data_IF_697162372610
#
_entry.id   IF_697162372610
#
_cell.length_a   1.000
_cell.length_b   1.000
_cell.length_c   1.000
_cell.angle_alpha   90.00
_cell.angle_beta   90.00
_cell.angle_gamma   90.00
#
_symmetry.space_group_name_H-M   'P 1'
#
loop_
_entity.id
_entity.type
_entity.pdbx_description
1 polymer ?
#
# COMPACT_ATOMS: atom_id res chain seq x y z
N UNK A 1 19.05 -10.83 -5.62
CA UNK A 1 19.88 -9.85 -5.25
C UNK A 1 21.06 -10.16 -4.65
N UNK A 2 22.30 -9.64 -5.01
CA UNK A 2 23.49 -10.10 -5.33
C UNK A 2 23.97 -10.35 -3.88
N UNK A 3 24.61 -12.03 -3.72
CA UNK A 3 25.17 -12.15 -2.31
C UNK A 3 25.91 -11.92 -1.46
N UNK A 4 26.82 -11.05 -1.80
CA UNK A 4 27.77 -10.54 -1.12
C UNK A 4 28.19 -8.96 -1.62
N UNK A 5 29.06 -8.33 -0.75
CA UNK A 5 28.98 -6.38 -0.57
C UNK A 5 30.23 -6.34 -2.36
N UNK A 6 31.12 -7.22 -2.98
CA UNK A 6 31.54 -7.14 -3.90
C UNK A 6 30.40 -7.08 -5.03
N UNK A 7 29.98 -8.28 -4.63
CA UNK A 7 28.81 -8.53 -5.82
C UNK A 7 27.82 -7.24 -5.81
N UNK A 8 27.34 -7.08 -4.59
CA UNK A 8 26.56 -5.75 -4.97
C UNK A 8 27.33 -4.12 -5.34
N UNK A 9 28.84 -3.77 -4.87
CA UNK A 9 29.37 -2.26 -5.55
C UNK A 9 29.49 -2.85 -7.12
N UNK A 10 30.12 -3.99 -7.56
CA UNK A 10 30.00 -4.09 -9.44
C UNK A 10 28.40 -3.91 -9.41
N UNK A 11 27.65 -4.72 -9.47
CA UNK A 11 26.16 -3.73 -9.66
C UNK A 11 25.37 -2.87 -9.31
N UNK A 12 26.20 -1.89 -8.52
CA UNK A 12 25.94 -0.60 -8.58
C UNK A 12 27.15 0.45 -9.95
N UNK A 13 28.25 0.03 -9.41
CA UNK A 13 29.11 0.34 -10.68
C UNK A 13 28.81 0.29 -11.89
N UNK A 14 28.41 -0.83 -12.13
CA UNK A 14 28.07 -1.61 -13.70
C UNK A 14 26.69 -1.63 -13.93
N UNK A 15 26.11 -1.18 -12.95
CA UNK A 15 24.16 -0.97 -13.47
C UNK A 15 23.77 0.36 -14.28
N UNK A 16 22.37 -0.45 -14.88
CA UNK A 16 21.90 0.99 -15.38
C UNK A 16 20.87 1.43 -14.48
N UNK A 17 20.95 2.32 -14.95
CA UNK A 17 19.47 3.70 -14.48
C UNK A 17 18.12 3.14 -14.86
N UNK A 18 17.13 2.64 -14.44
CA UNK A 18 16.21 2.30 -14.76
C UNK A 18 14.59 3.49 -13.84
N UNK A 19 14.69 4.68 -14.32
CA UNK A 19 13.32 5.51 -14.45
C UNK A 19 12.31 4.45 -13.80
N UNK A 20 11.80 4.88 -12.56
CA UNK A 20 10.72 4.40 -12.08
C UNK A 20 9.09 5.19 -11.88
N UNK A 21 8.18 5.06 -11.98
CA UNK A 21 7.14 5.51 -11.24
C UNK A 21 6.93 5.39 -9.95
N UNK A 22 5.93 6.44 -8.92
CA UNK A 22 5.55 6.49 -7.96
C UNK A 22 4.13 7.17 -8.20
N UNK A 23 3.23 7.18 -6.79
CA UNK A 23 2.27 7.74 -6.81
C UNK A 23 2.53 8.52 -5.88
N UNK A 24 2.10 9.59 -5.63
CA UNK A 24 1.74 10.89 -4.37
C UNK A 24 0.34 11.39 -4.16
N UNK A 25 0.35 11.26 -3.03
CA UNK A 25 -1.10 11.10 -2.53
C UNK A 25 -1.79 12.58 -2.11
N UNK A 26 -2.63 13.58 -1.56
CA UNK A 26 -3.35 14.70 -1.39
C UNK A 26 -2.82 15.52 -0.09
N UNK A 27 -2.01 14.71 0.47
CA UNK A 27 -1.21 14.82 1.68
C UNK A 27 0.45 14.82 1.72
N UNK A 28 0.81 14.64 0.34
CA UNK A 28 1.95 14.54 -0.01
C UNK A 28 2.99 13.61 0.42
N UNK A 29 2.34 12.24 0.65
CA UNK A 29 2.41 11.09 1.16
C UNK A 29 2.91 10.31 -0.36
N UNK A 30 4.27 9.55 -0.80
CA UNK A 30 4.68 8.76 -1.87
C UNK A 30 4.51 7.59 -1.45
N UNK A 31 4.47 6.95 -2.31
CA UNK A 31 4.34 5.20 -2.54
C UNK A 31 4.87 4.91 -3.55
N UNK A 32 6.13 4.04 -3.34
CA UNK A 32 7.01 3.15 -4.67
C UNK A 32 6.09 2.07 -4.91
N UNK A 33 5.70 1.36 -4.04
CA UNK A 33 5.89 0.01 -4.48
C UNK A 33 4.14 -0.34 -4.74
N UNK A 34 3.54 -0.34 -3.25
CA UNK A 34 2.32 -0.80 -3.28
C UNK A 34 1.53 -0.27 -2.42
N UNK A 35 0.13 0.26 -2.64
CA UNK A 35 -0.73 1.29 -1.77
C UNK A 35 -1.70 -0.42 -1.39
N UNK A 36 -2.12 -0.24 0.01
CA UNK A 36 -3.22 -1.29 0.13
C UNK A 36 -4.79 -0.81 1.19
N UNK A 37 -5.80 -1.34 0.67
CA UNK A 37 -6.72 -0.98 1.38
C UNK A 37 -7.58 -2.20 2.15
N UNK A 38 -7.94 -2.87 3.02
CA UNK A 38 -7.14 -3.02 5.01
C UNK A 38 -5.62 -2.84 4.52
N UNK A 39 -4.57 -2.42 5.59
CA UNK A 39 -3.05 -2.12 5.69
C UNK A 39 -3.01 -3.41 5.64
N UNK A 40 -3.85 -4.40 6.57
CA UNK A 40 -3.59 -5.80 6.57
C UNK A 40 -3.86 -6.60 5.43
N UNK A 41 -3.46 -7.41 4.63
CA UNK A 41 -4.02 -8.65 4.18
C UNK A 41 -4.84 -9.30 4.63
N UNK A 42 -5.96 -9.66 4.42
CA UNK A 42 -7.14 -10.52 4.95
C UNK A 42 -6.58 -11.82 4.48
N UNK A 43 -5.51 -12.24 5.64
CA UNK A 43 -5.32 -14.26 5.64
C UNK A 43 -6.24 -14.12 6.80
N UNK A 44 -7.49 -14.39 6.67
CA UNK A 44 -8.75 -15.16 7.61
C UNK A 44 -8.21 -16.62 6.91
N UNK A 45 -7.44 -16.84 8.76
CA UNK A 45 -7.68 -18.21 9.12
C UNK A 45 -6.64 -19.51 8.43
N UNK A 46 -5.56 -18.98 8.88
CA UNK A 46 -4.79 -20.76 9.20
C UNK A 46 -4.51 -20.78 10.62
N UNK A 47 -4.79 -22.24 11.23
CA UNK A 47 -5.00 -22.32 12.58
C UNK A 47 -3.01 -22.27 12.82
N UNK A 48 -2.81 -21.99 14.02
CA UNK A 48 -1.52 -21.57 14.87
C UNK A 48 -1.05 -22.82 14.40
N UNK A 49 0.67 -22.55 13.67
CA UNK A 49 1.64 -22.77 13.73
C UNK A 49 2.29 -22.60 14.38
N UNK A 50 2.73 -22.99 15.71
CA UNK A 50 3.45 -22.44 16.66
C UNK A 50 4.67 -22.92 16.23
N UNK A 51 6.20 -21.67 15.96
CA UNK A 51 6.84 -22.11 15.45
C UNK A 51 7.85 -20.61 15.37
N UNK A 52 8.63 -20.56 16.71
CA UNK A 52 9.67 -19.00 16.83
C UNK A 52 10.66 -18.93 15.82
N UNK A 53 10.69 -18.50 15.36
CA UNK A 53 12.10 -17.49 14.62
C UNK A 53 12.45 -16.52 14.95
N UNK A 54 12.03 -15.67 15.94
CA UNK A 54 12.56 -14.32 16.35
C UNK A 54 13.47 -13.68 15.83
N UNK A 55 13.96 -12.67 14.85
CA UNK A 55 14.64 -11.74 14.37
C UNK A 55 14.76 -10.78 15.65
N UNK A 56 15.73 -10.85 16.51
CA UNK A 56 15.95 -9.63 17.51
C UNK A 56 16.92 -8.58 17.52
N UNK A 57 17.30 -8.18 16.09
CA UNK A 57 18.07 -7.03 15.70
C UNK A 57 17.30 -5.68 15.44
N UNK A 58 16.07 -6.29 15.34
CA UNK A 58 15.12 -4.71 14.68
C UNK A 58 14.13 -3.94 15.58
N UNK A 59 14.91 -4.41 17.40
CA UNK A 59 14.38 -3.37 17.97
C UNK A 59 15.14 -1.85 18.35
N UNK A 60 16.16 -2.04 17.88
CA UNK A 60 17.09 -0.83 18.53
C UNK A 60 17.23 0.80 17.72
N UNK A 61 16.39 0.78 16.32
CA UNK A 61 16.23 1.69 15.26
C UNK A 61 14.67 2.13 15.48
N UNK A 62 14.21 2.07 16.23
CA UNK A 62 12.58 2.80 16.84
C UNK A 62 12.99 3.71 18.44
N UNK A 63 14.27 4.72 18.48
CA UNK A 63 14.23 5.41 19.66
C UNK A 63 14.34 6.93 19.93
N UNK A 64 14.30 7.61 17.99
CA UNK A 64 15.25 8.90 18.63
C UNK A 64 14.05 10.03 17.66
N UNK A 65 12.59 9.44 17.57
CA UNK A 65 11.78 10.38 17.61
C UNK A 65 10.77 10.52 18.44
N UNK A 66 10.89 10.45 19.49
CA UNK A 66 9.85 10.71 20.62
C UNK A 66 9.91 11.99 21.70
N UNK A 67 10.02 13.33 21.16
CA UNK A 67 10.54 14.08 21.71
C UNK A 67 9.64 15.33 21.04
N UNK A 68 8.38 15.72 21.49
CA UNK A 68 7.28 17.23 20.93
C UNK A 68 6.27 16.49 20.47
N UNK A 69 5.47 15.67 20.90
CA UNK A 69 4.27 16.03 21.46
C UNK A 69 3.50 15.08 22.49
N UNK A 70 2.53 16.20 23.14
CA UNK A 70 1.32 15.86 24.49
C UNK A 70 0.77 14.51 24.03
N UNK A 71 0.52 13.26 24.18
CA UNK A 71 -0.10 12.13 24.42
C UNK A 71 -1.46 12.78 25.13
N UNK A 72 -2.90 13.01 24.30
CA UNK A 72 -3.82 12.96 25.04
C UNK A 72 -4.49 11.51 25.00
N UNK A 73 -5.00 10.62 26.09
CA UNK A 73 -5.38 9.40 25.75
C UNK A 73 -6.74 9.45 24.83
N UNK A 74 -7.13 8.99 23.93
CA UNK A 74 -7.80 8.21 23.19
C UNK A 74 -8.04 7.34 23.35
N UNK A 75 -9.45 6.81 24.25
CA UNK A 75 -9.65 5.54 24.22
C UNK A 75 -9.75 4.09 23.51
N UNK A 76 -9.80 3.30 24.08
CA UNK A 76 -9.70 2.03 23.27
C UNK A 76 -11.16 1.86 22.46
N UNK A 77 -10.87 2.45 21.46
CA UNK A 77 -12.31 1.95 20.20
C UNK A 77 -12.10 0.84 19.81
N UNK A 78 -12.78 -0.06 19.86
CA UNK A 78 -12.96 -1.76 19.18
C UNK A 78 -12.15 -1.59 17.69
N UNK A 79 -11.12 -2.22 17.95
CA UNK A 79 -10.62 -2.54 16.25
C UNK A 79 -11.76 -3.15 15.39
N UNK A 80 -11.83 -2.31 14.52
CA UNK A 80 -13.19 -2.51 13.58
C UNK A 80 -12.90 -4.08 12.77
N UNK A 81 -13.87 -4.89 13.39
CA UNK A 81 -14.13 -6.15 12.92
C UNK A 81 -13.65 -6.53 11.41
N UNK A 82 -12.41 -6.75 10.93
CA UNK A 82 -12.17 -7.50 9.62
C UNK A 82 -13.15 -7.24 8.54
N UNK A 83 -14.18 -7.05 8.72
CA UNK A 83 -15.82 -6.69 7.92
C UNK A 83 -15.49 -6.48 7.03
N UNK A 84 -15.51 -6.34 5.27
CA UNK A 84 -16.00 -5.84 4.38
C UNK A 84 -16.18 -4.17 4.49
N UNK A 85 -15.56 -3.41 3.74
CA UNK A 85 -15.36 -1.85 3.80
C UNK A 85 -16.28 -1.21 2.62
N UNK A 86 -17.06 -0.49 2.95
CA UNK A 86 -17.95 0.64 1.95
C UNK A 86 -17.04 1.33 1.52
N UNK A 87 -16.31 1.40 0.00
CA UNK A 87 -15.65 2.09 -0.54
C UNK A 87 -16.08 2.48 -2.28
N UNK A 88 -16.08 3.77 -2.39
CA UNK A 88 -16.04 4.28 -3.49
C UNK A 88 -14.65 4.08 -4.45
N UNK A 89 -14.19 3.70 -5.15
CA UNK A 89 -13.15 3.98 -5.89
C UNK A 89 -13.48 4.25 -7.46
N UNK A 90 -12.66 5.47 -7.99
CA UNK A 90 -12.43 5.90 -8.89
C UNK A 90 -11.19 6.05 -9.11
N UNK A 91 -11.66 5.86 -10.62
CA UNK A 91 -9.96 5.79 -11.57
C UNK A 91 -10.16 7.12 -13.15
N UNK A 92 -9.12 7.76 -12.63
CA UNK A 92 -8.97 8.68 -13.67
C UNK A 92 -10.97 9.30 -13.73
N UNK A 93 -11.54 9.69 -12.72
CA UNK A 93 -12.54 10.48 -12.94
C UNK A 93 -13.41 9.16 -13.43
N UNK A 94 -13.75 8.23 -13.56
CA UNK A 94 -14.74 7.15 -13.57
C UNK A 94 -15.01 6.22 -12.52
N UNK A 95 -15.89 6.08 -12.02
CA UNK A 95 -16.19 4.84 -10.50
C UNK A 95 -15.79 3.88 -11.05
N UNK A 96 -15.22 2.94 -10.88
CA UNK A 96 -15.08 1.42 -10.55
C UNK A 96 -15.91 0.67 -9.43
N UNK A 97 -15.98 0.81 -8.57
CA UNK A 97 -16.57 0.39 -7.62
C UNK A 97 -17.21 1.62 -6.51
N UNK A 98 -18.49 1.64 -6.62
CA UNK A 98 -19.36 2.88 -5.38
C UNK A 98 -20.01 1.85 -4.13
N UNK A 99 -20.06 3.21 -3.07
CA UNK A 99 -20.17 3.10 -1.68
C UNK A 99 -21.51 1.48 -1.04
N UNK A 100 -22.35 1.53 -2.81
CA UNK A 100 -23.39 0.65 -2.83
C UNK A 100 -22.51 -0.92 -2.13
N UNK A 101 -21.63 -1.35 -2.82
CA UNK A 101 -20.91 -2.16 -3.02
C UNK A 101 -19.95 -2.78 -1.87
N UNK A 102 -20.07 -3.36 -1.16
CA UNK A 102 -19.26 -4.23 -0.07
C UNK A 102 -17.68 -4.75 -0.95
N UNK A 103 -16.60 -3.97 -0.31
CA UNK A 103 -15.36 -4.18 -1.29
C UNK A 103 -14.31 -4.69 0.38
N UNK A 104 -13.29 -6.20 -0.18
CA UNK A 104 -12.61 -7.15 0.57
C UNK A 104 -11.66 -6.12 0.16
N UNK A 105 -10.76 -5.87 -0.82
CA UNK A 105 -9.17 -5.10 -0.75
C UNK A 105 -9.51 -4.61 -1.92
N UNK A 106 -8.94 -3.39 -1.66
CA UNK A 106 -7.94 -2.38 -2.89
C UNK A 106 -7.04 -2.50 -2.73
N UNK A 107 -5.81 -2.99 -3.93
CA UNK A 107 -4.82 -2.30 -4.14
C UNK A 107 -4.47 -2.05 -5.67
N UNK A 108 -2.96 -0.34 -5.08
CA UNK A 108 -2.99 0.24 -6.42
C UNK A 108 -0.97 -0.32 -6.27
N UNK A 109 -1.03 -0.34 -7.73
CA UNK A 109 0.96 -0.28 -7.74
C UNK A 109 1.01 0.48 -8.87
N UNK A 110 1.88 1.59 -8.83
CA UNK A 110 2.72 2.28 -10.09
C UNK A 110 3.30 1.35 -10.86
N UNK A 111 3.25 1.16 -12.42
CA UNK A 111 3.97 1.11 -12.67
C UNK A 111 4.94 1.63 -13.65
N UNK A 112 5.65 1.54 -15.12
CA UNK A 112 6.42 2.16 -15.58
C UNK A 112 5.91 2.85 -17.10
N UNK A 113 5.08 2.89 -16.94
CA UNK A 113 4.31 3.62 -18.42
C UNK A 113 3.49 4.80 -17.80
N UNK A 114 3.53 5.62 -16.99
CA UNK A 114 2.89 6.72 -16.10
C UNK A 114 1.44 6.25 -15.78
N UNK A 115 1.29 5.18 -15.66
CA UNK A 115 0.17 4.90 -14.82
C UNK A 115 0.42 3.54 -13.75
N UNK A 116 -0.67 3.43 -12.69
CA UNK A 116 -1.43 2.50 -11.48
C UNK A 116 -1.78 1.60 -12.61
N UNK A 117 -1.85 0.18 -11.63
CA UNK A 117 -2.93 -0.76 -11.50
C UNK A 117 -3.33 -1.13 -10.43
N UNK A 118 -5.16 -0.66 -10.87
CA UNK A 118 -5.80 -0.56 -9.68
C UNK A 118 -6.57 -2.06 -9.90
N UNK A 119 -6.59 -2.87 -8.38
CA UNK A 119 -7.42 -4.06 -8.32
C UNK A 119 -8.39 -3.95 -7.16
N UNK A 120 -9.39 -4.19 -7.58
CA UNK A 120 -10.51 -4.13 -6.22
C UNK A 120 -10.98 -5.49 -5.99
N UNK A 121 -10.63 -6.11 -4.78
CA UNK A 121 -11.76 -7.43 -4.60
C UNK A 121 -12.61 -7.16 -3.78
N UNK A 122 -14.15 -7.12 -4.73
CA UNK A 122 -15.95 -7.32 -4.08
C UNK A 122 -15.46 -8.02 -3.12
N UNK A 123 -16.36 -8.29 -1.53
CA UNK A 123 -16.74 -8.77 -0.91
C UNK A 123 -17.83 -9.94 -1.45
N UNK A 124 -17.36 -11.02 -1.50
CA UNK A 124 -18.44 -12.31 -1.55
C UNK A 124 -19.30 -12.73 -0.99
N UNK A 125 -20.49 -12.72 -1.49
CA UNK A 125 -21.86 -13.33 -0.05
C UNK A 125 -21.98 -14.80 -1.16
N UNK A 126 -21.07 -15.48 -1.26
CA UNK A 126 -21.50 -16.93 -1.39
C UNK A 126 -21.05 -16.94 -3.44
N UNK A 127 -20.14 -17.36 -3.81
CA UNK A 127 -19.13 -17.88 -5.49
C UNK A 127 -18.25 -16.24 -5.34
N UNK A 128 -16.76 -17.29 -5.80
CA UNK A 128 -15.90 -16.29 -5.96
C UNK A 128 -15.89 -15.07 -6.56
N UNK A 129 -16.03 -13.89 -6.35
CA UNK A 129 -16.42 -12.81 -7.22
C UNK A 129 -14.76 -12.70 -7.81
N UNK A 130 -14.98 -12.10 -9.18
CA UNK A 130 -14.11 -12.12 -9.82
C UNK A 130 -13.56 -10.44 -9.31
N UNK A 131 -12.37 -10.28 -9.31
CA UNK A 131 -11.39 -9.14 -9.12
C UNK A 131 -11.55 -7.84 -10.45
N UNK A 132 -12.09 -6.56 -10.00
CA UNK A 132 -12.06 -5.72 -10.85
C UNK A 132 -10.79 -5.00 -11.40
N UNK A 133 -10.36 -4.89 -12.34
CA UNK A 133 -8.75 -4.99 -13.14
C UNK A 133 -9.28 -3.42 -13.88
N UNK A 134 -7.90 -2.18 -13.43
CA UNK A 134 -8.24 -1.03 -14.24
C UNK A 134 -6.51 -0.47 -14.38
N UNK A 135 -6.00 0.42 -15.20
CA UNK A 135 -5.07 1.12 -15.23
C UNK A 135 -5.61 2.91 -14.99
N UNK A 136 -4.84 3.29 -14.15
CA UNK A 136 -5.48 5.11 -14.22
C UNK A 136 -4.21 5.54 -13.87
N UNK A 137 -4.21 6.92 -14.06
CA UNK A 137 -3.36 8.16 -13.69
C UNK A 137 -3.13 8.76 -12.37
N UNK A 138 -4.73 8.44 -12.21
CA UNK A 138 -5.38 9.45 -11.06
C UNK A 138 -6.33 8.55 -9.92
N UNK A 139 -6.40 7.98 -8.55
CA UNK A 139 -7.20 6.61 -8.06
C UNK A 139 -7.38 7.64 -6.73
N UNK A 140 -8.85 8.34 -6.51
CA UNK A 140 -9.54 8.26 -5.74
C UNK A 140 -10.00 7.02 -4.83
N UNK A 141 -10.15 6.91 -3.70
CA UNK A 141 -11.14 6.15 -2.78
C UNK A 141 -11.59 7.08 -1.61
N UNK A 142 -12.92 6.99 -1.31
CA UNK A 142 -13.65 7.46 -0.47
C UNK A 142 -14.51 6.28 0.31
N UNK A 143 -15.00 7.00 1.22
CA UNK A 143 -15.97 5.59 2.46
C UNK A 143 -16.45 6.83 3.86
N UNK A 144 -16.59 5.71 4.65
CA UNK A 144 -17.08 6.41 5.85
C UNK A 144 -15.87 6.52 6.51
N UNK A 145 -14.51 5.94 6.75
CA UNK A 145 -13.77 6.12 7.45
C UNK A 145 -12.55 4.67 6.70
N UNK A 146 -11.66 4.66 6.49
CA UNK A 146 -10.53 3.97 6.18
C UNK A 146 -9.22 3.99 6.52
N UNK A 147 -8.53 2.72 7.00
CA UNK A 147 -6.86 2.93 6.62
C UNK A 147 -6.45 2.67 5.79
N UNK A 148 -5.00 2.66 5.34
CA UNK A 148 -3.99 2.19 4.29
C UNK A 148 -3.02 2.05 4.66
N UNK A 149 -2.44 1.04 3.70
CA UNK A 149 -0.73 1.11 3.98
C UNK A 149 -0.09 1.04 2.67
N UNK A 150 0.55 2.34 2.62
CA UNK A 150 1.51 3.08 1.84
C UNK A 150 3.11 2.16 1.81
N UNK A 151 3.48 0.93 0.61
CA UNK A 151 4.68 0.52 1.62
C UNK A 151 5.08 0.08 2.53
N UNK A 152 5.62 0.99 3.90
CA UNK A 152 5.35 0.48 4.92
C UNK A 152 4.53 0.83 5.88
N UNK A 153 4.32 2.38 5.72
CA UNK A 153 3.71 2.91 6.40
C UNK A 153 2.30 2.72 6.10
N UNK A 154 1.72 2.79 7.62
CA UNK A 154 -0.03 2.43 7.54
C UNK A 154 -0.38 3.98 8.11
N UNK A 155 -1.52 4.73 7.62
CA UNK A 155 -1.98 5.82 7.63
C UNK A 155 -3.67 6.00 7.31
N UNK A 156 -3.99 7.03 8.29
CA UNK A 156 -5.23 7.05 8.42
C UNK A 156 -5.76 6.87 9.90
N UNK A 157 -7.24 6.88 10.35
CA UNK A 157 -8.50 6.85 9.70
C UNK A 157 -8.36 8.09 8.59
N UNK A 158 -8.89 7.74 7.65
CA UNK A 158 -9.31 9.38 6.57
C UNK A 158 -11.09 9.08 5.82
N UNK A 159 -11.39 9.87 5.13
CA UNK A 159 -12.50 9.96 5.30
C UNK A 159 -12.69 9.59 2.97
N UNK A 160 -11.85 10.47 2.58
CA UNK A 160 -11.36 10.48 1.23
C UNK A 160 -9.90 10.61 0.91
N UNK A 161 -9.16 10.08 0.07
CA UNK A 161 -7.88 10.38 -0.10
C UNK A 161 -8.05 9.83 -1.62
N UNK A 162 -6.69 10.68 -2.55
CA UNK A 162 -6.64 11.06 -3.53
C UNK A 162 -4.91 10.47 -3.76
N UNK A 163 -4.68 9.51 -4.99
CA UNK A 163 -3.26 9.38 -5.48
C UNK A 163 -3.02 9.55 -6.76
N UNK A 164 -2.02 10.60 -6.70
CA UNK A 164 -1.85 10.93 -8.41
C UNK A 164 -0.12 10.08 -8.95
N UNK A 165 -0.39 9.04 -9.88
CA UNK A 165 1.09 8.62 -10.73
C UNK A 165 2.27 10.16 -10.90
N UNK A 166 2.85 10.03 -10.55
CA UNK A 166 4.42 11.15 -11.06
C UNK A 166 5.10 10.13 -11.86
N UNK A 167 4.95 9.84 -13.16
CA UNK A 167 5.89 8.97 -14.13
C UNK A 167 7.24 9.21 -14.25
N UNK A 168 8.22 8.79 -14.13
CA UNK A 168 9.79 8.48 -14.54
C UNK A 168 10.25 9.38 -13.19
N UNK A 169 9.38 10.05 -11.68
CA UNK A 169 9.86 10.44 -10.94
C UNK A 169 11.31 10.47 -10.18
N UNK A 170 11.69 9.28 -9.88
CA UNK A 170 12.84 8.53 -9.72
C UNK A 170 13.44 7.32 -10.50
N UNK A 171 14.90 7.50 -10.05
CA UNK A 171 15.39 6.36 -10.66
C UNK A 171 16.37 5.00 -9.26
N UNK A 172 16.39 3.81 -10.16
CA UNK A 172 16.87 2.63 -9.15
C UNK A 172 18.10 2.33 -10.18
N UNK A 173 19.36 2.15 -9.71
CA UNK A 173 20.24 1.43 -10.59
C UNK A 173 19.73 0.14 -10.08
N UNK A 174 20.22 -0.81 -11.20
CA UNK A 174 20.17 -2.42 -11.55
C UNK A 174 21.19 -2.54 -11.72
N UNK A 175 21.51 -4.05 -11.82
CA UNK A 175 22.09 -4.60 -12.37
C UNK A 175 21.82 -4.70 -14.14
N UNK A 176 22.99 -4.74 -14.70
CA UNK A 176 22.52 -4.22 -16.04
C UNK A 176 22.42 -5.56 -16.36
N UNK A 177 21.27 -5.74 -17.94
CA UNK A 177 20.84 -7.19 -18.07
C UNK A 177 21.72 -8.25 -18.96
#
# INVERSE_FOLDING_TARGET
MPAGAVAAARAVLDGAERRMDLLVDDSDGVVLGALRIPPLGGTAGLPDADGEAGRPWLRTCRSLVRTLVPARPSGSVSTPEAGPARLRVEVDGATLVDLGQPVESVSVVPDTSGTARVEVRPASVGAEASPLLARARTVTVSGAHFRYRADAAVSGPVGTRTWVVRESAWSLTVPAR
#
